data_IF_685924758360
#
_entry.id   IF_685924758360
#
_cell.length_a   1.000
_cell.length_b   1.000
_cell.length_c   1.000
_cell.angle_alpha   90.00
_cell.angle_beta   90.00
_cell.angle_gamma   90.00
#
_symmetry.space_group_name_H-M   'P 1'
#
loop_
_entity.id
_entity.type
_entity.pdbx_description
1 polymer ?
#
# COMPACT_ATOMS: atom_id res chain seq x y z
N UNK A 1 -7.15 -27.78 30.47
CA UNK A 1 -6.70 -26.12 30.77
C UNK A 1 -6.19 -25.98 29.62
N UNK A 2 -4.75 -26.85 29.34
CA UNK A 2 -4.48 -26.28 28.29
C UNK A 2 -4.99 -26.10 26.45
N UNK A 3 -5.87 -26.96 26.32
CA UNK A 3 -6.30 -26.44 24.69
C UNK A 3 -7.04 -25.16 25.01
N UNK A 4 -7.50 -24.84 25.59
CA UNK A 4 -8.48 -23.13 26.10
C UNK A 4 -7.79 -22.44 25.83
N UNK A 5 -6.62 -22.16 26.48
CA UNK A 5 -5.20 -21.64 25.92
C UNK A 5 -5.03 -21.28 24.70
N UNK A 6 -4.87 -22.05 23.92
CA UNK A 6 -4.41 -21.93 22.54
C UNK A 6 -5.35 -21.58 21.39
N UNK A 7 -6.87 -21.71 21.69
CA UNK A 7 -7.63 -20.95 20.93
C UNK A 7 -7.91 -19.70 21.60
N UNK A 8 -7.60 -19.18 22.97
CA UNK A 8 -7.43 -17.95 23.49
C UNK A 8 -6.08 -17.11 22.73
N UNK A 9 -4.75 -17.63 21.82
CA UNK A 9 -3.54 -17.33 21.87
C UNK A 9 -4.14 -16.69 20.50
N UNK A 10 -4.88 -18.30 19.78
CA UNK A 10 -5.26 -17.61 18.00
C UNK A 10 -6.26 -16.38 17.84
N UNK A 11 -7.11 -16.02 19.11
CA UNK A 11 -7.80 -15.14 18.84
C UNK A 11 -7.49 -13.21 19.34
N UNK A 12 -6.63 -13.40 19.38
CA UNK A 12 -6.19 -12.48 20.35
C UNK A 12 -5.81 -11.23 19.12
N UNK A 13 -4.89 -11.14 18.41
CA UNK A 13 -4.54 -10.07 17.56
C UNK A 13 -5.76 -9.29 16.56
N UNK A 14 -6.98 -9.92 16.48
CA UNK A 14 -7.71 -9.34 15.49
C UNK A 14 -8.04 -7.88 16.08
N UNK A 15 -7.98 -6.93 16.61
CA UNK A 15 -8.29 -5.83 17.26
C UNK A 15 -7.23 -4.60 17.45
N UNK A 16 -6.38 -4.74 16.90
CA UNK A 16 -5.07 -4.17 16.73
C UNK A 16 -4.41 -3.59 15.21
N UNK A 17 -4.69 -2.44 14.88
CA UNK A 17 -4.72 -1.89 13.49
C UNK A 17 -3.16 -2.32 13.28
N UNK A 18 -2.73 -2.24 12.30
CA UNK A 18 -1.70 -3.33 11.63
C UNK A 18 -0.15 -3.03 11.29
N UNK A 19 -0.17 -2.28 10.24
CA UNK A 19 0.66 -1.39 9.45
C UNK A 19 1.00 0.68 10.28
N UNK A 20 1.86 0.78 10.33
CA UNK A 20 2.47 2.78 10.91
C UNK A 20 2.33 3.32 9.47
N UNK A 21 2.54 2.92 8.41
CA UNK A 21 2.62 3.51 7.14
C UNK A 21 1.68 3.26 6.30
N UNK A 22 1.38 3.71 5.19
CA UNK A 22 0.21 3.99 3.53
C UNK A 22 1.53 3.29 2.31
N UNK A 23 2.44 3.97 2.54
CA UNK A 23 3.50 3.32 1.89
C UNK A 23 5.14 3.79 1.68
N UNK A 24 5.74 2.80 1.45
CA UNK A 24 6.94 2.63 1.54
C UNK A 24 7.73 1.86 0.53
N UNK A 25 8.83 2.40 0.40
CA UNK A 25 9.65 2.35 -0.97
C UNK A 25 11.21 1.99 -0.60
N UNK A 26 12.02 0.67 -0.68
CA UNK A 26 13.42 0.20 -1.06
C UNK A 26 14.01 -1.01 -1.51
N UNK A 27 14.83 -1.69 -0.88
CA UNK A 27 15.72 -2.69 -1.41
C UNK A 27 15.36 -4.00 -0.55
N UNK A 28 15.31 -5.10 -1.20
CA UNK A 28 15.18 -6.51 -1.10
C UNK A 28 16.61 -7.32 -0.94
N UNK A 29 17.09 -7.35 -0.38
CA UNK A 29 18.34 -8.49 -0.04
C UNK A 29 18.08 -9.73 0.26
N UNK A 30 18.58 -10.63 -0.23
CA UNK A 30 18.22 -12.32 -0.07
C UNK A 30 18.94 -13.32 -1.04
N UNK A 31 17.84 -14.38 -1.54
CA UNK A 31 18.81 -15.08 -2.14
C UNK A 31 18.98 -14.16 -3.75
N UNK A 32 17.88 -13.46 -3.70
CA UNK A 32 17.80 -12.42 -5.02
C UNK A 32 18.12 -10.77 -4.45
N UNK A 33 18.57 -9.71 -5.52
CA UNK A 33 18.62 -8.54 -5.05
C UNK A 33 17.15 -8.20 -5.92
N UNK A 34 16.57 -6.64 -5.11
CA UNK A 34 15.73 -6.20 -6.05
C UNK A 34 15.12 -4.88 -5.32
N UNK A 35 14.38 -4.38 -5.41
CA UNK A 35 13.57 -3.15 -5.34
C UNK A 35 12.04 -3.81 -4.51
N UNK A 36 10.98 -3.24 -3.77
CA UNK A 36 10.51 -3.59 -3.35
C UNK A 36 9.32 -2.34 -2.81
N UNK A 37 8.28 -2.26 -3.25
CA UNK A 37 7.01 -1.03 -2.77
C UNK A 37 6.33 -1.54 -2.64
N UNK A 38 5.53 -1.12 -1.48
CA UNK A 38 4.26 -1.02 -0.49
C UNK A 38 3.26 -0.19 -0.32
N UNK A 39 2.37 -0.78 -1.19
CA UNK A 39 0.95 0.17 -0.63
C UNK A 39 -0.15 -0.71 -0.12
N UNK A 40 -0.67 0.24 1.13
CA UNK A 40 -1.66 0.59 2.29
C UNK A 40 -2.70 0.29 1.00
N UNK A 41 -4.01 -0.60 1.09
CA UNK A 41 -5.35 -0.65 0.28
C UNK A 41 -6.47 -0.51 1.24
N UNK A 42 -6.61 0.54 2.30
CA UNK A 42 -7.75 -0.09 2.90
C UNK A 42 -8.86 0.31 2.96
N UNK A 43 -8.98 0.09 1.38
CA UNK A 43 -10.42 0.22 0.37
C UNK A 43 -10.50 -1.05 0.56
N UNK A 44 -9.82 -2.34 0.63
CA UNK A 44 -9.93 -3.81 0.48
C UNK A 44 -10.25 -4.25 1.78
N UNK A 45 -9.33 -3.76 2.59
CA UNK A 45 -9.54 -4.39 3.88
C UNK A 45 -8.18 -3.51 4.73
N UNK A 46 -8.51 -2.96 6.21
CA UNK A 46 -8.16 -2.32 6.97
C UNK A 46 -6.80 -2.22 6.51
N UNK A 47 -5.93 -3.78 6.86
CA UNK A 47 -4.58 -4.51 7.07
C UNK A 47 -4.08 -4.81 5.93
N UNK A 48 -4.73 -4.66 4.51
CA UNK A 48 -4.28 -4.99 3.29
C UNK A 48 -3.22 -4.35 2.47
N UNK A 49 -2.09 -5.01 1.96
CA UNK A 49 -0.79 -4.17 1.41
C UNK A 49 -0.57 -4.87 -0.03
N UNK A 50 -0.95 -4.02 -0.79
CA UNK A 50 -0.36 -4.79 -2.61
C UNK A 50 0.98 -4.66 -2.49
N UNK A 51 1.60 -5.18 -2.73
CA UNK A 51 3.24 -4.89 -3.05
C UNK A 51 3.74 -5.55 -4.22
N UNK A 52 4.36 -4.51 -4.60
CA UNK A 52 5.50 -4.83 -6.20
C UNK A 52 6.65 -4.95 -5.87
N UNK A 53 7.46 -5.80 -6.28
CA UNK A 53 8.71 -6.41 -6.40
C UNK A 53 9.21 -6.63 -8.02
N UNK A 54 10.44 -5.98 -7.81
CA UNK A 54 11.40 -6.37 -8.60
C UNK A 54 12.82 -6.48 -8.50
N UNK A 55 13.40 -7.90 -9.20
CA UNK A 55 14.55 -8.46 -8.45
C UNK A 55 15.25 -8.85 -9.97
N UNK A 56 16.70 -8.73 -9.43
CA UNK A 56 17.44 -9.69 -10.64
C UNK A 56 18.13 -10.48 -9.75
N UNK A 57 18.56 -11.72 -10.45
CA UNK A 57 19.06 -12.66 -10.51
C UNK A 57 20.88 -12.21 -10.03
N UNK A 58 21.51 -12.80 -9.34
CA UNK A 58 22.64 -12.15 -9.19
C UNK A 58 23.77 -13.56 -10.14
N UNK A 59 22.94 -14.66 -10.23
CA UNK A 59 23.74 -15.95 -10.73
C UNK A 59 23.37 -15.55 -12.67
N UNK A 60 22.03 -15.61 -12.84
CA UNK A 60 21.83 -15.44 -14.32
C UNK A 60 20.95 -14.25 -14.64
N UNK A 61 21.30 -13.64 -16.20
CA UNK A 61 20.76 -12.43 -16.62
C UNK A 61 19.58 -12.24 -16.79
N UNK A 62 18.89 -12.54 -15.22
CA UNK A 62 17.20 -13.07 -15.53
C UNK A 62 16.87 -12.00 -14.84
N UNK A 63 15.18 -11.25 -15.04
CA UNK A 63 14.57 -10.36 -14.31
C UNK A 63 13.36 -11.35 -13.73
N UNK A 64 12.89 -10.89 -12.87
CA UNK A 64 10.98 -10.98 -12.27
C UNK A 64 11.10 -9.86 -11.26
N UNK A 65 9.23 -9.84 -12.01
CA UNK A 65 8.14 -9.06 -11.20
C UNK A 65 7.30 -9.70 -10.55
N UNK A 66 7.14 -9.38 -9.39
CA UNK A 66 6.19 -10.27 -8.50
C UNK A 66 5.06 -9.23 -8.20
N UNK A 67 4.04 -9.27 -7.77
CA UNK A 67 3.07 -8.56 -7.65
C UNK A 67 2.33 -9.47 -6.05
N UNK A 68 2.36 -9.18 -4.84
CA UNK A 68 1.74 -9.66 -3.84
C UNK A 68 0.82 -8.97 -3.06
N UNK A 69 -0.25 -9.80 -3.15
CA UNK A 69 -1.16 -8.92 -1.98
C UNK A 69 -1.13 -9.98 -0.50
N UNK A 70 -0.66 -9.00 0.53
CA UNK A 70 -0.63 -9.24 1.74
C UNK A 70 -0.96 -8.53 2.91
N UNK A 71 -1.70 -9.86 3.76
CA UNK A 71 -2.44 -9.20 5.39
C UNK A 71 -1.18 -8.75 6.32
N UNK A 72 -1.41 -7.93 6.91
CA UNK A 72 -0.51 -7.53 7.97
C UNK A 72 -1.55 -7.84 9.58
N UNK A 73 -0.71 -8.28 10.09
CA UNK A 73 -1.34 -8.41 11.50
C UNK A 73 -0.34 -8.00 12.66
N UNK A 74 -1.13 -7.57 13.81
CA UNK A 74 0.32 -6.95 14.94
C UNK A 74 0.35 -8.20 15.73
N UNK A 75 1.54 -8.14 16.42
CA UNK A 75 2.10 -9.32 17.30
C UNK A 75 1.81 -8.46 18.55
N UNK A 76 2.92 -7.52 18.51
CA UNK A 76 2.73 -6.56 20.41
C UNK A 76 2.31 -5.18 20.01
N UNK A 77 3.08 -4.62 18.69
CA UNK A 77 2.44 -2.98 18.46
C UNK A 77 2.66 -3.06 17.06
N UNK A 78 2.15 -1.63 16.67
CA UNK A 78 1.68 -0.93 15.48
C UNK A 78 3.29 -1.28 14.57
N UNK A 79 4.46 -1.29 15.25
CA UNK A 79 5.45 -1.38 14.63
C UNK A 79 6.40 -2.64 14.85
N UNK A 80 5.94 -3.71 14.99
CA UNK A 80 5.81 -5.17 15.15
C UNK A 80 5.04 -6.15 14.36
N UNK A 81 4.93 -6.42 13.51
CA UNK A 81 3.78 -6.99 12.34
C UNK A 81 4.38 -8.58 11.48
N UNK A 82 3.70 -8.98 11.82
CA UNK A 82 3.95 -10.57 10.88
C UNK A 82 2.75 -9.79 9.69
N UNK A 83 3.14 -10.75 8.81
CA UNK A 83 2.28 -10.32 6.86
C UNK A 83 1.80 -11.86 6.73
N UNK A 84 1.20 -12.54 6.39
CA UNK A 84 1.02 -13.34 5.08
C UNK A 84 -0.13 -13.34 3.86
N UNK A 85 0.80 -13.57 2.64
CA UNK A 85 -0.26 -13.07 1.42
C UNK A 85 0.29 -14.10 0.37
N UNK A 86 -1.00 -13.81 -1.01
CA UNK A 86 -0.24 -14.74 -2.06
C UNK A 86 -0.34 -13.98 -3.56
N UNK A 87 0.17 -14.01 -4.29
CA UNK A 87 0.57 -13.14 -5.28
C UNK A 87 0.80 -14.16 -6.73
N UNK A 88 1.18 -13.52 -7.71
CA UNK A 88 2.09 -13.91 -8.62
C UNK A 88 3.30 -13.63 -9.20
N UNK A 89 4.03 -14.02 -10.07
CA UNK A 89 5.27 -13.66 -10.57
C UNK A 89 5.60 -13.46 -11.93
N UNK A 90 6.54 -12.91 -12.89
CA UNK A 90 5.76 -12.54 -14.21
C UNK A 90 7.82 -12.45 -14.43
N UNK A 91 8.80 -13.31 -14.82
CA UNK A 91 10.10 -12.96 -15.42
C UNK A 91 10.38 -12.95 -16.79
N UNK A 92 11.53 -12.45 -16.75
CA UNK A 92 11.79 -12.41 -18.38
C UNK A 92 12.94 -13.16 -18.11
N UNK A 93 13.80 -13.63 -19.22
CA UNK A 93 15.13 -14.63 -19.81
C UNK A 93 15.66 -13.77 -20.80
N UNK A 94 16.59 -13.53 -20.95
CA UNK A 94 17.28 -13.45 -22.26
C UNK A 94 18.43 -14.67 -22.65
N UNK A 95 18.29 -15.44 -21.80
CA UNK A 95 18.95 -16.90 -21.81
C UNK A 95 18.43 -17.65 -23.05
N UNK A 96 19.15 -17.84 -24.36
CA UNK A 96 18.90 -18.36 -25.31
C UNK A 96 19.49 -19.62 -25.05
N UNK A 97 18.39 -20.57 -25.23
CA UNK A 97 18.40 -22.15 -25.10
C UNK A 97 19.49 -22.68 -26.40
N UNK A 98 20.39 -22.85 -25.63
CA UNK A 98 21.91 -23.06 -26.57
C UNK A 98 21.66 -24.94 -27.34
N UNK A 99 20.48 -25.51 -27.25
CA UNK A 99 19.99 -26.87 -27.77
C UNK A 99 19.07 -26.44 -29.12
N UNK A 100 18.04 -25.39 -29.01
CA UNK A 100 17.19 -25.23 -29.33
C UNK A 100 17.21 -24.06 -30.34
N UNK A 101 17.99 -22.85 -29.73
CA UNK A 101 18.24 -21.35 -30.53
C UNK A 101 17.18 -20.64 -29.89
N UNK A 102 16.22 -21.19 -28.94
CA UNK A 102 14.71 -20.48 -28.65
C UNK A 102 15.30 -19.74 -27.32
N UNK A 103 14.37 -18.54 -27.56
CA UNK A 103 14.60 -17.90 -26.04
C UNK A 103 14.01 -18.78 -25.19
N UNK A 104 14.13 -18.55 -23.95
CA UNK A 104 13.92 -19.20 -22.43
C UNK A 104 12.14 -19.07 -22.85
N UNK A 105 11.35 -19.68 -22.28
CA UNK A 105 9.66 -19.13 -22.23
C UNK A 105 9.79 -18.39 -20.66
N UNK A 106 9.03 -16.87 -20.49
CA UNK A 106 8.89 -15.59 -19.39
C UNK A 106 8.53 -16.77 -18.72
N UNK A 107 9.46 -17.33 -17.25
CA UNK A 107 8.82 -17.99 -15.92
C UNK A 107 7.71 -17.38 -15.39
N UNK A 108 7.00 -18.17 -15.24
CA UNK A 108 5.54 -17.42 -14.91
C UNK A 108 4.87 -18.48 -13.50
N UNK A 109 4.68 -17.85 -12.57
CA UNK A 109 4.05 -18.75 -10.94
C UNK A 109 3.21 -18.16 -10.20
N UNK A 110 3.00 -18.57 -9.53
CA UNK A 110 2.25 -18.19 -7.99
C UNK A 110 2.94 -18.08 -6.87
N UNK A 111 2.76 -17.13 -5.93
CA UNK A 111 3.34 -16.59 -4.80
C UNK A 111 2.54 -16.95 -3.43
N UNK A 112 3.40 -17.66 -2.42
CA UNK A 112 2.97 -17.41 -1.30
C UNK A 112 3.78 -16.21 -0.58
N UNK A 113 3.76 -15.56 0.56
CA UNK A 113 4.32 -15.40 1.12
C UNK A 113 4.25 -15.05 2.63
N UNK A 114 5.06 -15.29 3.13
CA UNK A 114 4.82 -15.29 4.89
C UNK A 114 6.57 -14.28 5.69
N UNK A 115 6.08 -13.25 6.39
CA UNK A 115 7.12 -12.61 7.32
C UNK A 115 6.55 -12.16 8.47
N UNK A 116 7.64 -11.21 9.09
CA UNK A 116 7.47 -9.95 10.18
C UNK A 116 8.35 -9.33 9.52
N UNK A 117 7.65 -7.89 10.16
CA UNK A 117 8.50 -6.39 9.91
C UNK A 117 8.15 -5.57 11.43
N UNK A 118 8.98 -4.83 11.26
CA UNK A 118 9.40 -3.77 12.27
C UNK A 118 9.57 -2.86 11.83
N UNK A 119 8.72 -1.50 11.73
CA UNK A 119 9.14 -0.35 11.76
C UNK A 119 9.59 0.83 12.83
N UNK A 120 10.78 1.36 12.71
CA UNK A 120 11.26 2.62 13.65
C UNK A 120 11.59 3.46 12.74
N UNK A 121 10.76 4.66 13.37
CA UNK A 121 10.43 5.81 12.68
C UNK A 121 10.16 6.03 11.38
N UNK A 122 11.39 6.33 10.45
CA UNK A 122 10.98 6.15 9.03
C UNK A 122 11.61 5.09 8.02
N UNK A 123 11.73 3.88 8.60
CA UNK A 123 12.46 2.59 8.49
C UNK A 123 11.90 1.59 8.68
N UNK A 124 11.61 0.42 7.32
CA UNK A 124 10.69 -0.69 8.15
C UNK A 124 11.83 -1.56 7.67
N UNK A 125 12.19 -2.81 8.48
CA UNK A 125 12.72 -3.41 8.09
C UNK A 125 12.02 -4.97 8.15
N UNK A 126 11.83 -5.87 6.93
CA UNK A 126 11.04 -7.04 7.33
C UNK A 126 12.40 -8.47 6.71
N UNK A 127 11.62 -9.20 7.64
CA UNK A 127 12.06 -10.42 7.09
C UNK A 127 10.76 -11.43 6.64
N UNK A 128 11.73 -11.80 5.42
CA UNK A 128 10.32 -12.68 4.78
C UNK A 128 10.46 -13.63 3.87
N UNK A 129 9.73 -15.20 3.72
CA UNK A 129 9.76 -16.48 2.96
C UNK A 129 8.80 -16.65 2.15
N UNK A 130 8.98 -16.52 1.05
CA UNK A 130 8.10 -16.60 -0.67
C UNK A 130 8.63 -18.17 -1.04
N UNK A 131 7.68 -18.95 -0.57
CA UNK A 131 7.55 -20.25 -1.50
C UNK A 131 6.70 -19.83 -2.80
N UNK A 132 6.89 -20.32 -3.44
CA UNK A 132 6.81 -20.22 -5.40
C UNK A 132 6.77 -21.25 -5.98
N UNK A 133 5.46 -21.38 -6.53
CA UNK A 133 5.16 -22.81 -7.61
C UNK A 133 4.75 -21.60 -9.00
N UNK A 134 6.24 -22.87 -10.05
CA UNK A 134 6.39 -22.26 -11.08
C UNK A 134 5.83 -22.83 -12.31
N UNK A 135 4.66 -22.53 -13.33
CA UNK A 135 4.27 -23.14 -14.34
C UNK A 135 5.10 -23.40 -15.86
N UNK A 136 5.79 -22.26 -15.67
CA UNK A 136 6.68 -22.66 -17.01
C UNK A 136 8.19 -22.18 -16.93
N UNK A 137 8.88 -21.98 -17.73
CA UNK A 137 10.15 -21.09 -17.74
C UNK A 137 11.64 -21.66 -16.83
N UNK A 138 11.32 -22.45 -15.52
CA UNK A 138 11.90 -22.79 -14.48
C UNK A 138 12.25 -23.96 -14.10
N UNK A 139 13.71 -24.11 -13.64
CA UNK A 139 14.25 -25.79 -13.96
C UNK A 139 13.40 -26.58 -12.98
N UNK A 140 12.74 -25.80 -11.96
CA UNK A 140 12.25 -26.71 -11.01
C UNK A 140 10.74 -25.88 -10.71
N UNK A 141 9.62 -26.51 -10.28
CA UNK A 141 8.54 -26.85 -10.13
C UNK A 141 8.07 -25.75 -9.13
N UNK A 142 9.09 -25.56 -8.05
CA UNK A 142 8.99 -25.42 -6.69
C UNK A 142 10.20 -24.69 -6.56
N UNK A 143 9.63 -23.22 -6.00
CA UNK A 143 11.17 -22.66 -5.74
C UNK A 143 10.75 -21.78 -3.91
N UNK A 144 11.73 -21.87 -3.83
CA UNK A 144 11.84 -21.14 -2.13
C UNK A 144 12.89 -19.56 -2.23
N UNK A 145 12.56 -18.45 -1.94
CA UNK A 145 12.97 -17.57 -1.71
C UNK A 145 13.06 -16.66 -0.45
N UNK A 146 14.09 -16.59 -0.04
CA UNK A 146 13.91 -15.73 1.54
C UNK A 146 15.03 -14.35 1.33
N UNK A 147 14.20 -13.20 2.12
CA UNK A 147 14.71 -11.80 2.26
C UNK A 147 14.32 -11.31 3.27
N UNK A 148 15.72 -10.30 3.48
CA UNK A 148 15.85 -9.06 4.08
C UNK A 148 15.32 -7.83 3.27
N UNK A 149 14.54 -7.29 3.51
CA UNK A 149 13.91 -6.05 3.06
C UNK A 149 13.99 -4.58 3.66
N UNK A 150 14.32 -3.73 3.73
CA UNK A 150 15.02 -2.20 4.20
C UNK A 150 14.27 -1.11 3.03
N UNK A 151 12.82 -0.69 3.95
CA UNK A 151 12.10 -0.10 2.81
C UNK A 151 12.06 1.36 3.78
N UNK A 152 12.37 2.35 2.92
CA UNK A 152 11.65 3.69 3.19
C UNK A 152 10.09 4.29 3.79
N UNK A 153 10.23 4.42 4.34
CA UNK A 153 8.83 5.40 4.60
C UNK A 153 8.48 6.01 4.13
N UNK A 154 7.59 6.38 2.94
CA UNK A 154 7.50 7.61 1.76
C UNK A 154 6.52 8.06 2.46
N UNK A 155 5.15 7.45 3.15
CA UNK A 155 3.79 8.07 3.17
C UNK A 155 3.52 7.50 5.09
N UNK A 156 3.18 8.02 5.60
CA UNK A 156 3.00 7.74 7.14
C UNK A 156 1.24 7.26 6.72
N UNK A 157 0.98 6.57 8.21
CA UNK A 157 -0.61 5.87 8.16
C UNK A 157 -1.22 6.80 7.73
N UNK A 158 -2.40 6.90 6.97
CA UNK A 158 -3.89 7.66 6.58
C UNK A 158 -3.15 9.03 6.32
N UNK A 159 -1.82 9.10 5.59
CA UNK A 159 -1.52 9.99 4.93
C UNK A 159 -2.14 10.72 3.01
N UNK A 160 -2.11 9.12 2.37
CA UNK A 160 -2.77 8.81 1.45
C UNK A 160 -4.23 9.01 1.31
N UNK A 161 -5.12 8.37 2.32
CA UNK A 161 -6.05 8.13 2.35
C UNK A 161 -7.22 9.41 3.60
N UNK A 162 -6.63 9.69 3.89
CA UNK A 162 -7.24 10.91 4.96
C UNK A 162 -7.10 12.10 4.39
N UNK A 163 -6.13 12.17 3.92
CA UNK A 163 -5.94 13.34 3.00
C UNK A 163 -7.06 14.11 2.26
N UNK A 164 -7.58 13.36 1.60
CA UNK A 164 -9.24 13.28 0.44
C UNK A 164 -9.80 14.04 1.51
N UNK A 165 -10.34 13.13 2.69
CA UNK A 165 -11.68 13.45 3.27
C UNK A 165 -11.34 14.84 4.34
N UNK A 166 -10.22 15.17 4.57
CA UNK A 166 -10.01 16.43 4.89
C UNK A 166 -10.00 17.74 3.93
N UNK A 167 -9.39 17.15 2.57
CA UNK A 167 -9.60 18.58 1.41
C UNK A 167 -10.94 18.33 1.42
N UNK A 168 -11.79 17.25 1.52
CA UNK A 168 -13.39 17.43 0.87
C UNK A 168 -13.93 18.14 2.39
N UNK A 169 -13.52 17.95 3.68
CA UNK A 169 -14.12 19.07 4.69
C UNK A 169 -13.86 20.18 5.39
N UNK A 170 -12.21 20.37 4.51
CA UNK A 170 -12.02 21.90 4.34
C UNK A 170 -12.58 22.93 3.66
N UNK A 171 -12.99 21.98 2.30
CA UNK A 171 -13.87 22.89 0.96
C UNK A 171 -15.25 23.09 2.03
N UNK A 172 -15.89 22.03 2.77
CA UNK A 172 -17.02 22.68 3.21
C UNK A 172 -17.42 23.64 3.71
N UNK A 173 -16.02 23.66 4.70
CA UNK A 173 -15.66 24.47 5.99
C UNK A 173 -15.78 26.36 5.14
N UNK A 174 -14.87 25.86 4.34
CA UNK A 174 -14.97 27.21 3.11
C UNK A 174 -15.85 27.76 2.85
N UNK A 175 -16.91 27.20 2.34
CA UNK A 175 -18.13 27.27 2.08
C UNK A 175 -18.70 27.58 2.68
N UNK A 176 -19.23 27.35 3.93
CA UNK A 176 -20.20 27.41 5.17
C UNK A 176 -19.74 28.75 5.58
N UNK A 177 -18.62 28.89 6.13
CA UNK A 177 -17.93 30.28 5.79
C UNK A 177 -17.92 31.50 5.02
N UNK A 178 -17.79 31.56 4.16
CA UNK A 178 -18.18 32.02 2.84
C UNK A 178 -19.51 32.47 3.12
N UNK A 179 -20.54 31.85 3.27
CA UNK A 179 -22.02 31.71 3.37
C UNK A 179 -22.66 32.49 4.25
N UNK A 180 -21.74 32.12 5.70
CA UNK A 180 -21.89 33.00 6.35
C UNK A 180 -21.70 34.30 6.64
N UNK A 181 -20.10 34.46 5.78
CA UNK A 181 -19.92 35.69 5.95
C UNK A 181 -20.51 36.63 5.08
N UNK A 182 -21.29 36.05 3.91
CA UNK A 182 -22.41 36.59 3.08
C UNK A 182 -23.89 37.14 3.66
N UNK A 183 -24.01 36.32 4.65
CA UNK A 183 -25.25 36.67 5.34
C UNK A 183 -24.92 37.63 6.02
N UNK A 184 -24.10 37.94 6.45
CA UNK A 184 -23.65 38.89 7.56
C UNK A 184 -23.70 40.03 7.31
N UNK A 185 -22.91 39.80 5.41
CA UNK A 185 -22.67 41.45 4.87
C UNK A 185 -24.81 41.54 4.70
N UNK A 186 -25.05 40.59 3.91
CA UNK A 186 -26.69 40.74 3.60
C UNK A 186 -27.60 41.59 4.84
N UNK A 187 -27.64 41.09 5.98
CA UNK A 187 -28.18 41.22 7.44
C UNK A 187 -27.58 43.08 7.51
N UNK A 188 -25.89 43.47 7.27
CA UNK A 188 -25.68 44.64 7.62
C UNK A 188 -26.16 45.51 6.75
N UNK A 189 -26.29 45.58 5.62
CA UNK A 189 -27.05 45.88 4.59
C UNK A 189 -28.80 46.66 4.74
N UNK A 190 -29.49 45.58 5.17
CA UNK A 190 -30.77 45.67 5.64
C UNK A 190 -30.77 47.00 6.66
N UNK A 191 -29.66 46.63 7.33
CA UNK A 191 -29.88 47.59 8.98
C UNK A 191 -29.48 48.53 8.40
N UNK A 192 -28.43 48.80 7.23
CA UNK A 192 -28.46 50.30 6.41
C UNK A 192 -29.73 51.23 5.53
N UNK A 193 -30.53 50.15 5.56
CA UNK A 193 -31.37 50.25 4.13
C UNK A 193 -31.34 50.31 2.88
N UNK A 194 -29.97 49.50 2.71
CA UNK A 194 -29.34 49.26 1.28
C UNK A 194 -30.22 47.93 0.44
N UNK A 195 -30.40 47.53 -0.48
CA UNK A 195 -30.73 46.67 -1.48
C UNK A 195 -29.80 45.11 -1.17
N UNK A 196 -30.30 44.62 -0.73
CA UNK A 196 -29.69 43.19 0.54
C UNK A 196 -29.02 41.97 -0.55
N UNK A 197 -29.47 42.41 -1.97
CA UNK A 197 -29.41 41.43 -3.53
C UNK A 197 -28.41 43.01 -4.16
N UNK A 198 -28.02 44.24 -3.82
CA UNK A 198 -27.31 44.87 -4.75
C UNK A 198 -25.49 43.95 -4.90
N UNK A 199 -25.39 42.90 -4.46
CA UNK A 199 -24.09 42.60 -4.99
C UNK A 199 -24.61 41.74 -6.28
N UNK A 200 -25.91 41.98 -6.48
CA UNK A 200 -26.37 40.99 -8.12
C UNK A 200 -26.36 42.00 -9.05
N UNK A 201 -25.73 42.77 -9.02
CA UNK A 201 -26.19 44.17 -9.82
C UNK A 201 -25.93 44.07 -11.78
N UNK A 202 -25.16 42.79 -11.58
CA UNK A 202 -24.64 42.61 -13.41
C UNK A 202 -26.39 41.51 -13.59
N UNK A 203 -26.66 41.33 -12.72
CA UNK A 203 -28.09 40.50 -13.16
C UNK A 203 -28.98 41.14 -13.83
N UNK A 204 -28.58 42.74 -13.63
CA UNK A 204 -30.26 44.02 -13.78
C UNK A 204 -30.54 44.39 -14.96
N UNK A 205 -28.66 44.32 -15.79
CA UNK A 205 -28.58 45.00 -16.96
C UNK A 205 -29.12 44.01 -18.27
N UNK A 206 -29.34 42.98 -17.75
CA UNK A 206 -30.07 42.32 -19.32
C UNK A 206 -31.14 41.76 -19.18
N UNK A 207 -31.71 43.03 -19.62
CA UNK A 207 -33.05 43.31 -20.57
C UNK A 207 -33.01 43.69 -22.37
#
# INVERSE_FOLDING_TARGET
>A
MNRLLFVFLLTFPLLITAQSYDASLGLRLGTEIGATAQLRLPVVHKNFVAEGIIHQSLRRNEGSFTLLGKQHQNILSRRLNIFYGAGMHLGWTDEINTKTGEVYGRPFGIDGVLGAEATFAKINVSYDFKPAINFGGDAFPVSIQTAISVRYVIAKRNDIWDKKKERANNKERNQNRREREREKKRKQRIKEGKDPNGWKFWKKDGK
#
